data_IF_356485186665
#
_entry.id   IF_356485186665
#
_cell.length_a   1.000
_cell.length_b   1.000
_cell.length_c   1.000
_cell.angle_alpha   90.00
_cell.angle_beta   90.00
_cell.angle_gamma   90.00
#
_symmetry.space_group_name_H-M   'P 1'
#
loop_
_entity.id
_entity.type
_entity.pdbx_description
1 polymer ?
#
# COMPACT_ATOMS: atom_id res chain seq x y z
N UNK A 1 -23.11 12.39 -44.87
CA UNK A 1 -22.55 13.98 -43.97
C UNK A 1 -23.59 13.28 -42.77
N UNK A 2 -23.04 12.50 -41.40
CA UNK A 2 -23.75 12.43 -40.11
C UNK A 2 -22.93 13.04 -39.30
N UNK A 3 -23.87 13.87 -38.22
CA UNK A 3 -22.85 14.50 -37.39
C UNK A 3 -23.58 13.05 -35.83
N UNK A 4 -22.75 12.93 -35.44
CA UNK A 4 -22.82 12.42 -34.27
C UNK A 4 -23.37 13.06 -33.06
N UNK A 5 -23.86 13.48 -32.36
CA UNK A 5 -24.64 14.48 -31.06
C UNK A 5 -23.31 14.19 -29.90
N UNK A 6 -22.82 15.54 -29.98
CA UNK A 6 -21.93 16.02 -28.68
C UNK A 6 -22.87 15.81 -27.26
N UNK A 7 -22.40 15.17 -26.48
CA UNK A 7 -23.31 14.94 -25.54
C UNK A 7 -23.63 16.54 -24.66
N UNK A 8 -24.34 16.90 -24.42
CA UNK A 8 -24.67 18.70 -23.61
C UNK A 8 -23.91 18.18 -22.43
N UNK A 9 -23.37 19.27 -21.88
CA UNK A 9 -22.93 19.57 -20.66
C UNK A 9 -23.83 19.02 -19.46
N UNK A 10 -24.89 19.28 -19.83
CA UNK A 10 -25.97 19.30 -18.70
C UNK A 10 -26.42 17.84 -18.73
N UNK A 11 -26.59 16.83 -19.35
CA UNK A 11 -26.83 15.19 -19.32
C UNK A 11 -25.38 14.85 -18.88
N UNK A 12 -23.77 15.63 -19.49
CA UNK A 12 -23.25 14.78 -17.90
C UNK A 12 -23.18 14.99 -16.94
N UNK A 13 -23.15 15.99 -16.70
CA UNK A 13 -23.52 16.64 -14.93
C UNK A 13 -24.68 15.75 -14.32
N UNK A 14 -25.74 15.76 -14.67
CA UNK A 14 -27.05 14.91 -14.35
C UNK A 14 -26.54 13.61 -14.55
N UNK A 15 -26.00 12.67 -15.30
CA UNK A 15 -25.82 11.21 -14.94
C UNK A 15 -24.69 11.26 -14.14
N UNK A 16 -23.67 12.11 -13.84
CA UNK A 16 -22.57 11.91 -12.60
C UNK A 16 -23.33 12.84 -11.66
N UNK A 17 -24.31 13.05 -11.08
CA UNK A 17 -25.25 13.50 -10.17
C UNK A 17 -25.84 12.26 -9.40
N UNK A 18 -26.69 11.79 -10.24
CA UNK A 18 -27.28 10.34 -10.31
C UNK A 18 -26.28 9.08 -10.02
N UNK A 19 -25.04 9.18 -10.28
CA UNK A 19 -23.96 8.06 -10.23
C UNK A 19 -23.40 8.39 -8.78
N UNK A 20 -23.40 9.54 -8.29
CA UNK A 20 -23.13 10.10 -6.97
C UNK A 20 -24.47 9.35 -5.81
N UNK A 21 -25.56 9.71 -6.11
CA UNK A 21 -26.94 9.39 -5.50
C UNK A 21 -27.00 8.13 -5.40
N UNK A 22 -26.51 7.40 -6.72
CA UNK A 22 -26.62 5.65 -6.48
C UNK A 22 -25.38 4.80 -5.73
N UNK A 23 -24.15 5.96 -5.42
CA UNK A 23 -22.90 5.25 -4.92
C UNK A 23 -23.73 5.70 -3.27
N UNK A 24 -23.96 6.79 -2.94
CA UNK A 24 -24.26 7.14 -1.73
C UNK A 24 -25.64 6.70 -1.10
N UNK A 25 -26.08 5.81 -1.80
CA UNK A 25 -27.38 4.71 -1.55
C UNK A 25 -27.12 3.44 -1.10
N UNK A 26 -25.74 2.97 -2.18
CA UNK A 26 -25.76 1.99 -1.62
C UNK A 26 -24.50 1.48 -0.56
N UNK A 27 -23.81 2.91 -0.36
CA UNK A 27 -22.95 3.51 0.66
C UNK A 27 -23.60 2.79 2.22
N UNK A 28 -25.22 4.01 1.92
CA UNK A 28 -26.21 3.14 2.69
C UNK A 28 -26.72 2.42 3.64
N UNK A 29 -26.37 1.36 2.41
CA UNK A 29 -27.62 0.34 2.67
C UNK A 29 -26.36 -0.54 2.94
N UNK A 30 -25.36 -0.62 2.55
CA UNK A 30 -23.77 -1.85 2.70
C UNK A 30 -23.67 -1.06 4.57
N UNK A 31 -23.94 -0.07 4.95
CA UNK A 31 -23.14 0.37 6.11
C UNK A 31 -24.63 -0.43 7.50
N UNK A 32 -25.77 -0.45 6.50
CA UNK A 32 -27.16 -0.67 7.32
C UNK A 32 -26.46 -2.39 7.66
N UNK A 33 -26.26 -3.08 6.86
CA UNK A 33 -25.90 -4.41 6.83
C UNK A 33 -25.01 -4.47 7.87
N UNK A 34 -25.89 -5.14 9.41
CA UNK A 34 -24.67 -5.51 9.77
C UNK A 34 -24.60 -7.24 9.56
N UNK A 35 -23.39 -7.38 8.55
CA UNK A 35 -23.17 -8.58 8.63
C UNK A 35 -22.54 -9.12 10.00
N UNK A 36 -22.89 -10.34 10.09
CA UNK A 36 -22.73 -10.78 11.70
C UNK A 36 -21.00 -11.36 11.40
N UNK A 37 -20.42 -10.56 12.16
CA UNK A 37 -18.23 -10.64 11.57
C UNK A 37 -18.57 -11.06 13.22
N UNK A 38 -17.75 -12.23 13.23
CA UNK A 38 -17.07 -13.03 14.40
C UNK A 38 -15.93 -11.76 15.02
N UNK A 39 -16.40 -11.80 15.90
CA UNK A 39 -15.62 -11.26 17.12
C UNK A 39 -13.99 -11.21 16.39
N UNK A 40 -13.62 -12.27 15.96
CA UNK A 40 -12.04 -12.75 15.97
C UNK A 40 -11.85 -11.79 14.19
N UNK A 41 -12.68 -12.55 13.33
CA UNK A 41 -12.33 -11.31 12.31
C UNK A 41 -12.55 -9.61 12.43
N UNK A 42 -13.64 -9.27 13.12
CA UNK A 42 -13.68 -7.45 13.55
C UNK A 42 -12.24 -6.78 14.07
N UNK A 43 -11.77 -8.13 15.22
CA UNK A 43 -10.36 -7.77 16.06
C UNK A 43 -9.33 -7.46 15.04
N UNK A 44 -9.10 -8.72 13.49
CA UNK A 44 -8.13 -9.07 12.83
C UNK A 44 -8.24 -7.43 11.70
N UNK A 45 -9.79 -7.21 11.71
CA UNK A 45 -9.40 -5.94 10.62
C UNK A 45 -8.90 -4.51 11.30
N UNK A 46 -9.70 -4.48 12.67
CA UNK A 46 -8.90 -3.66 13.79
C UNK A 46 -7.75 -3.52 13.99
N UNK A 47 -7.13 -4.46 13.86
CA UNK A 47 -5.47 -4.62 14.04
C UNK A 47 -4.94 -4.01 12.80
N UNK A 48 -5.30 -4.45 11.72
CA UNK A 48 -4.61 -4.23 10.26
C UNK A 48 -4.60 -2.40 10.12
N UNK A 49 -6.06 -2.19 10.43
CA UNK A 49 -6.46 -0.56 10.59
C UNK A 49 -5.24 0.15 11.29
N UNK A 50 -4.96 -0.28 12.28
CA UNK A 50 -4.31 0.41 13.90
C UNK A 50 -2.68 0.40 12.94
N UNK A 51 -2.50 -1.01 12.32
CA UNK A 51 -1.18 -1.09 11.87
C UNK A 51 -0.83 0.31 10.31
N UNK A 52 -2.08 0.44 9.86
CA UNK A 52 -1.61 0.83 8.55
C UNK A 52 -1.69 2.60 8.98
N UNK A 53 -2.57 2.97 10.07
CA UNK A 53 -2.57 4.44 10.99
C UNK A 53 -0.95 4.80 11.69
N UNK A 54 -0.58 3.49 11.91
CA UNK A 54 0.83 3.47 12.86
C UNK A 54 1.81 4.08 11.94
N UNK A 55 1.57 3.08 10.37
CA UNK A 55 2.67 3.58 9.59
C UNK A 55 2.29 5.01 8.39
N UNK A 56 1.05 5.27 8.68
CA UNK A 56 0.70 6.39 8.30
C UNK A 56 1.14 7.85 9.02
N UNK A 57 1.49 7.29 10.26
CA UNK A 57 1.56 8.74 11.68
C UNK A 57 3.03 8.78 11.43
N UNK A 58 3.66 7.26 11.29
CA UNK A 58 5.51 7.30 11.61
C UNK A 58 6.28 7.92 10.33
N UNK A 59 5.68 7.16 8.75
CA UNK A 59 6.71 7.13 8.16
C UNK A 59 5.68 8.16 6.84
N UNK A 60 4.66 8.22 6.91
CA UNK A 60 3.44 8.65 6.01
C UNK A 60 3.31 7.36 5.02
N UNK A 61 1.88 7.67 4.09
CA UNK A 61 1.53 6.48 3.42
C UNK A 61 1.08 6.96 2.01
N UNK A 62 1.70 6.96 0.85
CA UNK A 62 1.82 7.85 -0.03
C UNK A 62 0.92 7.70 -0.83
N UNK A 63 0.22 8.10 -1.72
CA UNK A 63 -0.58 7.45 -2.85
C UNK A 63 0.69 7.65 -4.27
N UNK A 64 -0.10 7.03 -4.94
CA UNK A 64 0.86 6.77 -6.58
C UNK A 64 1.54 7.68 -6.92
N UNK A 65 0.30 8.99 -6.79
CA UNK A 65 1.24 9.85 -7.40
C UNK A 65 2.01 11.47 -6.76
N UNK A 66 2.04 10.66 -5.50
CA UNK A 66 3.11 11.50 -4.15
C UNK A 66 4.15 10.49 -4.31
N UNK A 67 3.71 8.80 -4.18
CA UNK A 67 5.07 8.15 -4.48
C UNK A 67 5.80 8.52 -5.73
N UNK A 68 5.28 8.59 -6.72
CA UNK A 68 6.04 9.17 -8.05
C UNK A 68 6.63 10.92 -8.03
N UNK A 69 6.24 11.93 -7.29
CA UNK A 69 6.87 12.89 -7.02
C UNK A 69 7.88 12.90 -6.12
N UNK A 70 7.90 11.29 -5.08
CA UNK A 70 9.01 11.75 -4.12
C UNK A 70 10.09 10.98 -4.76
N UNK A 71 9.89 9.86 -5.82
CA UNK A 71 11.03 9.74 -6.20
C UNK A 71 11.54 10.68 -7.44
N UNK A 72 10.54 11.54 -7.31
CA UNK A 72 11.90 12.62 -8.73
C UNK A 72 10.78 13.23 -10.38
N UNK A 73 9.66 12.33 -10.25
CA UNK A 73 9.31 12.47 -11.62
C UNK A 73 8.32 13.69 -11.95
N UNK A 74 9.09 14.53 -13.20
CA UNK A 74 8.80 15.66 -13.41
C UNK A 74 7.17 15.66 -14.76
N UNK A 75 7.17 14.28 -14.92
CA UNK A 75 6.16 13.96 -15.84
C UNK A 75 4.56 14.44 -15.45
N UNK A 76 4.05 14.94 -16.39
CA UNK A 76 2.57 15.04 -16.05
C UNK A 76 1.36 13.93 -15.64
N UNK A 77 2.21 12.77 -15.55
CA UNK A 77 1.65 11.53 -14.90
C UNK A 77 2.85 10.24 -14.02
N UNK A 78 2.86 11.48 -13.02
CA UNK A 78 4.02 10.95 -11.54
C UNK A 78 3.35 9.45 -11.32
N UNK A 79 2.36 9.12 -11.26
CA UNK A 79 1.75 7.51 -10.90
C UNK A 79 2.42 6.82 -11.81
N UNK A 80 2.28 6.90 -12.73
CA UNK A 80 3.24 5.68 -13.72
C UNK A 80 4.35 5.26 -13.22
N UNK A 81 5.32 6.16 -12.61
CA UNK A 81 6.55 6.27 -12.42
C UNK A 81 6.17 4.79 -10.90
N UNK A 82 5.64 5.34 -9.86
CA UNK A 82 5.18 4.70 -8.95
C UNK A 82 4.41 3.31 -9.29
N UNK A 83 3.49 3.40 -10.36
CA UNK A 83 3.15 2.03 -10.51
C UNK A 83 4.20 1.06 -10.81
N UNK A 84 4.90 1.37 -11.86
CA UNK A 84 6.21 0.87 -12.63
C UNK A 84 7.23 0.16 -11.67
N UNK A 85 7.92 1.34 -11.12
CA UNK A 85 8.61 0.88 -9.73
C UNK A 85 8.17 -0.56 -8.81
N UNK A 86 6.61 -0.15 -8.24
CA UNK A 86 5.90 -1.48 -8.11
C UNK A 86 5.70 -2.87 -8.74
N UNK A 87 5.67 -2.20 -9.80
CA UNK A 87 5.49 -3.81 -10.79
C UNK A 87 7.11 -4.37 -10.98
N UNK A 88 7.78 -3.57 -10.46
CA UNK A 88 9.24 -3.91 -10.78
C UNK A 88 9.87 -4.39 -9.64
N UNK A 89 9.37 -4.88 -8.56
CA UNK A 89 9.55 -4.91 -7.04
C UNK A 89 10.17 -3.67 -6.72
N UNK A 90 10.47 -2.28 -6.99
CA UNK A 90 11.16 -1.55 -6.25
C UNK A 90 10.67 -0.47 -5.44
N UNK A 91 8.80 -1.05 -5.16
CA UNK A 91 8.67 -0.71 -4.24
C UNK A 91 7.76 -1.61 -3.42
N UNK A 92 6.76 -1.54 -2.13
CA UNK A 92 6.14 -2.29 -1.77
C UNK A 92 4.53 -1.30 -1.13
N UNK A 93 3.68 -1.86 -1.39
CA UNK A 93 2.19 -0.94 -1.52
C UNK A 93 1.29 -1.80 -0.93
N UNK A 94 0.73 -1.05 0.48
CA UNK A 94 -0.76 -1.90 1.01
C UNK A 94 -2.01 -1.39 0.12
N UNK A 95 -3.44 -2.30 0.42
CA UNK A 95 -3.89 -1.41 -0.26
C UNK A 95 -4.95 -1.26 0.61
N UNK A 96 -5.53 -0.10 0.35
CA UNK A 96 -6.25 0.94 1.30
C UNK A 96 -7.64 1.25 0.22
N UNK A 97 -8.99 0.39 0.31
CA UNK A 97 -10.16 0.41 0.03
C UNK A 97 -9.60 0.28 -1.24
N UNK A 98 -9.92 0.95 -2.40
CA UNK A 98 -9.48 1.05 -3.64
C UNK A 98 -8.47 1.57 -4.34
N UNK A 99 -7.32 2.18 -3.84
CA UNK A 99 -6.21 2.41 -4.45
C UNK A 99 -4.89 1.17 -3.39
N UNK A 100 -3.75 1.75 -3.79
CA UNK A 100 -2.84 1.33 -3.59
C UNK A 100 -1.76 2.36 -2.81
N UNK A 101 -1.26 2.44 -1.13
CA UNK A 101 -0.94 3.26 -0.66
C UNK A 101 0.91 2.51 -0.63
N UNK A 102 1.53 3.62 -0.49
CA UNK A 102 2.67 3.26 -0.36
C UNK A 102 4.05 3.75 0.67
N UNK A 103 3.95 2.76 1.96
CA UNK A 103 4.83 3.09 2.94
C UNK A 103 5.92 4.26 2.56
N UNK A 104 6.03 5.48 3.62
CA UNK A 104 7.38 6.33 3.06
C UNK A 104 8.68 5.72 3.58
N UNK A 105 8.79 4.50 4.60
CA UNK A 105 9.94 3.87 5.02
C UNK A 105 10.66 3.22 3.76
N UNK A 106 10.01 3.55 2.45
CA UNK A 106 11.04 2.61 1.66
C UNK A 106 11.58 3.51 0.64
N UNK A 107 11.26 4.80 0.88
CA UNK A 107 12.13 5.92 0.45
C UNK A 107 13.86 6.34 1.50
N UNK A 108 14.41 6.51 0.61
CA UNK A 108 16.02 7.36 0.83
C UNK A 108 16.11 8.81 0.97
N UNK A 109 16.78 9.43 1.64
CA UNK A 109 16.56 10.63 1.53
C UNK A 109 16.47 11.50 0.35
N UNK A 110 17.01 11.31 -0.97
CA UNK A 110 17.24 11.57 -2.08
C UNK A 110 16.02 11.11 -2.69
N UNK A 111 14.43 10.64 -2.06
CA UNK A 111 13.63 10.12 -2.52
C UNK A 111 13.44 8.73 -3.40
N UNK A 112 14.56 8.25 -3.74
CA UNK A 112 14.37 6.96 -4.14
C UNK A 112 14.37 5.93 -3.91
N UNK A 113 13.66 5.11 -3.85
CA UNK A 113 13.27 3.66 -3.66
C UNK A 113 14.51 3.01 -2.90
N UNK A 114 14.75 2.58 -1.57
CA UNK A 114 16.29 1.55 -0.71
C UNK A 114 16.30 0.46 -1.74
N UNK A 115 17.34 -0.07 -2.21
CA UNK A 115 17.64 -1.10 -2.87
C UNK A 115 17.26 -2.42 -1.93
N UNK A 116 17.64 -2.82 -0.95
CA UNK A 116 16.73 -3.50 0.07
C UNK A 116 15.73 -4.25 -0.47
N UNK A 117 14.09 -3.18 -0.42
CA UNK A 117 13.10 -3.09 -0.62
C UNK A 117 12.93 -4.46 -2.16
N UNK A 118 13.34 -4.34 -3.00
CA UNK A 118 13.37 -5.12 -4.36
C UNK A 118 14.01 -6.66 -4.23
N UNK A 119 15.04 -6.14 -2.98
CA UNK A 119 15.70 -7.96 -2.43
C UNK A 119 14.95 -8.47 -1.49
N UNK A 120 14.20 -7.86 -0.36
CA UNK A 120 12.99 -8.76 0.51
C UNK A 120 11.81 -8.91 -0.07
N UNK A 121 11.70 -7.88 -1.26
CA UNK A 121 10.45 -8.68 -2.06
C UNK A 121 10.07 -10.01 -2.43
N UNK A 122 11.90 -10.15 -3.73
CA UNK A 122 12.17 -11.24 -3.53
C UNK A 122 12.26 -12.48 -2.45
N UNK A 123 12.80 -12.48 -1.77
CA UNK A 123 12.96 -12.73 -0.28
C UNK A 123 11.34 -13.77 0.15
N UNK A 124 10.39 -12.56 0.03
CA UNK A 124 8.74 -12.74 0.91
C UNK A 124 8.47 -13.62 -0.34
N UNK A 125 8.55 -13.16 -1.96
CA UNK A 125 7.86 -14.15 -3.38
C UNK A 125 8.61 -14.97 -2.99
N UNK A 126 9.42 -15.96 -2.64
CA UNK A 126 10.82 -17.14 -2.68
C UNK A 126 10.05 -17.89 -1.93
N UNK A 127 9.49 -17.95 -0.68
CA UNK A 127 8.58 -17.84 0.47
C UNK A 127 7.49 -18.34 0.24
N UNK A 128 6.65 -17.73 -0.33
CA UNK A 128 5.33 -17.52 -0.34
C UNK A 128 4.58 -15.99 0.69
N UNK A 129 5.24 -15.48 1.04
CA UNK A 129 4.32 -14.43 1.74
C UNK A 129 4.22 -13.40 1.02
N UNK A 130 2.70 -13.14 1.59
CA UNK A 130 2.36 -11.51 0.89
C UNK A 130 2.86 -10.28 1.06
N UNK A 131 2.69 -9.42 0.08
CA UNK A 131 3.29 -8.12 0.34
C UNK A 131 3.08 -7.47 1.51
N UNK A 132 1.89 -7.27 1.49
CA UNK A 132 1.06 -7.13 2.99
C UNK A 132 1.41 -7.59 4.27
N UNK A 133 1.82 -9.06 4.18
CA UNK A 133 2.84 -9.83 5.67
C UNK A 133 4.34 -9.40 5.29
N UNK A 134 4.71 -8.80 4.52
CA UNK A 134 6.06 -8.35 4.50
C UNK A 134 6.25 -7.17 5.04
N UNK A 135 5.46 -6.12 4.60
CA UNK A 135 4.99 -4.55 5.06
C UNK A 135 4.77 -5.15 6.85
N UNK A 136 4.11 -5.87 7.53
CA UNK A 136 3.49 -5.79 8.33
C UNK A 136 4.81 -6.35 9.04
N UNK A 137 5.32 -7.82 8.70
CA UNK A 137 6.64 -7.57 9.59
C UNK A 137 7.93 -7.28 9.44
N UNK A 138 8.10 -5.67 8.98
CA UNK A 138 9.47 -4.95 9.14
C UNK A 138 8.63 -3.92 9.90
N UNK A 139 7.39 -3.63 9.91
CA UNK A 139 6.82 -2.87 11.14
C UNK A 139 6.84 -3.05 12.85
N UNK A 140 7.09 -4.69 12.69
CA UNK A 140 6.66 -5.48 13.83
C UNK A 140 8.52 -5.67 14.79
N UNK A 141 8.08 -5.65 16.32
CA UNK A 141 9.31 -5.90 16.58
C UNK A 141 9.54 -7.46 16.11
N UNK A 142 10.96 -8.02 16.66
CA UNK A 142 11.62 -9.04 15.92
C UNK A 142 12.35 -9.37 17.03
N UNK A 143 12.60 -10.72 17.47
CA UNK A 143 13.98 -11.04 18.26
C UNK A 143 15.27 -11.08 17.91
N UNK A 144 15.02 -11.92 16.29
CA UNK A 144 16.30 -11.26 15.64
C UNK A 144 17.19 -10.00 15.54
N UNK A 145 16.67 -8.92 15.66
CA UNK A 145 17.38 -8.15 16.35
C UNK A 145 16.59 -7.56 17.22
N UNK A 146 17.08 -8.35 18.51
CA UNK A 146 17.03 -7.96 19.68
C UNK A 146 15.69 -6.82 20.25
N UNK A 147 14.78 -7.12 20.00
CA UNK A 147 13.79 -6.70 20.17
C UNK A 147 13.41 -5.55 19.36
N UNK A 148 14.37 -4.52 18.09
CA UNK A 148 13.48 -3.88 17.31
C UNK A 148 12.85 -4.41 16.04
N UNK A 149 12.40 -3.15 15.06
CA UNK A 149 11.79 -3.26 14.16
C UNK A 149 12.71 -3.69 13.06
N UNK A 150 12.43 -4.24 12.02
CA UNK A 150 13.32 -4.40 10.79
C UNK A 150 13.63 -3.10 10.20
N UNK A 151 11.96 -2.37 10.10
CA UNK A 151 11.68 -1.02 9.31
C UNK A 151 13.45 -0.54 10.09
N UNK A 152 13.16 0.03 11.26
CA UNK A 152 14.45 1.06 11.81
C UNK A 152 15.96 0.66 11.81
N UNK A 153 16.13 -0.44 10.89
CA UNK A 153 17.61 -1.18 10.34
C UNK A 153 17.35 -0.45 9.17
N UNK A 154 16.75 -0.31 7.72
CA UNK A 154 16.28 -0.09 6.28
C UNK A 154 18.01 0.42 6.10
N UNK A 155 18.04 1.79 6.56
CA UNK A 155 19.06 2.66 5.98
C UNK A 155 20.40 2.70 6.53
N UNK A 156 20.67 1.80 7.89
CA UNK A 156 21.48 1.72 8.12
C UNK A 156 22.52 0.24 8.06
N UNK A 157 21.53 -0.89 8.52
CA UNK A 157 22.11 -2.08 8.44
C UNK A 157 21.25 -3.18 7.46
N UNK A 158 20.67 -2.84 6.29
CA UNK A 158 19.75 -3.20 4.89
C UNK A 158 20.39 -5.04 4.73
N UNK A 159 21.56 -5.49 4.75
CA UNK A 159 22.02 -6.56 4.66
C UNK A 159 22.18 -7.48 6.04
N UNK A 160 21.96 -7.03 7.41
CA UNK A 160 21.40 -7.54 8.53
C UNK A 160 19.67 -7.79 8.83
N UNK A 161 19.05 -6.60 8.02
CA UNK A 161 17.42 -7.07 8.00
C UNK A 161 17.11 -8.23 6.53
N UNK A 162 17.79 -8.18 5.73
CA UNK A 162 17.77 -9.13 4.71
C UNK A 162 17.82 -10.64 5.08
N UNK A 163 19.55 -10.85 5.71
CA UNK A 163 20.07 -12.25 6.30
C UNK A 163 18.44 -12.58 7.59
N UNK A 164 17.87 -11.74 8.12
CA UNK A 164 16.82 -12.13 9.13
C UNK A 164 15.59 -12.02 8.58
N UNK A 165 15.44 -11.46 7.39
CA UNK A 165 14.21 -11.93 6.82
C UNK A 165 14.35 -12.92 6.18
N UNK A 166 15.62 -13.46 5.72
CA UNK A 166 15.65 -14.82 4.93
C UNK A 166 15.13 -16.12 5.89
N UNK A 167 15.96 -15.74 7.31
CA UNK A 167 15.57 -16.95 8.62
C UNK A 167 14.34 -16.68 8.74
N UNK A 168 13.36 -15.85 9.19
CA UNK A 168 12.24 -15.27 9.69
C UNK A 168 11.07 -16.02 8.67
N UNK A 169 11.00 -15.91 7.48
CA UNK A 169 10.22 -16.34 6.21
C UNK A 169 10.41 -17.64 5.69
N UNK A 170 11.36 -18.39 6.20
CA UNK A 170 12.24 -19.80 5.52
C UNK A 170 11.10 -20.24 7.03
N UNK A 171 10.57 -20.01 7.92
CA UNK A 171 10.04 -21.21 8.70
C UNK A 171 8.58 -21.03 8.05
N UNK A 172 8.83 -22.20 8.01
CA UNK A 172 6.99 -23.02 7.18
C UNK A 172 6.57 -23.87 8.70
N UNK A 173 5.13 -23.16 9.04
CA UNK A 173 4.50 -23.91 10.33
C UNK A 173 3.56 -24.97 9.51
#
# INVERSE_FOLDING_TARGET
>A
MCMTPVKTLDELTAADRRLRESAQAVGAALSSVAVYTEPAVARAVQAEQNLYARIEAEFGLLTSTEAGKRMGSRSSAPRNLATTAHRNKALVAVRRGNYLAYPGFQFGADGKPLPAIERLRDVAETNGWSETGLVQWLCAPTTYLDGDRPVDHLLTEPDRVLAVAAEAMAVSW
#
